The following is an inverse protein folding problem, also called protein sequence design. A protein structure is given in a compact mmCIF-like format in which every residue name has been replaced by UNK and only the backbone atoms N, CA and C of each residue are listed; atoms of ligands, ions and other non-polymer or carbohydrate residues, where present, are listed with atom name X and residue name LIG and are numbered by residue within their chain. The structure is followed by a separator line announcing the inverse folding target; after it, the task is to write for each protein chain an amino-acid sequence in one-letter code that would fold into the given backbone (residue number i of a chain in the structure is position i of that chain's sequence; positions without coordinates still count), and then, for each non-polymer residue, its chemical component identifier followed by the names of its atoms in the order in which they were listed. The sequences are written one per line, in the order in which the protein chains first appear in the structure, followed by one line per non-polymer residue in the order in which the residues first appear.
data_IF_143283909080
#
_entry.id   IF_143283909080
#
_cell.length_a   1.000
_cell.length_b   1.000
_cell.length_c   1.000
_cell.angle_alpha   90.00
_cell.angle_beta   90.00
_cell.angle_gamma   90.00
#
_symmetry.space_group_name_H-M   'P 1'
#
loop_
_entity.id
_entity.type
_entity.pdbx_description
1 polymer ?
#
# COMPACT_ATOMS: atom_id res chain seq x y z
N UNK A 1 -6.25 -8.96 88.34
CA UNK A 1 -7.65 -9.65 87.21
C UNK A 1 -7.16 -10.36 86.46
N UNK A 2 -7.21 -11.67 86.34
CA UNK A 2 -6.99 -12.55 85.15
C UNK A 2 -8.30 -12.31 84.14
N UNK A 3 -8.69 -12.13 83.09
CA UNK A 3 -8.46 -13.80 82.18
C UNK A 3 -7.66 -14.24 80.45
N UNK A 4 -6.71 -14.83 80.67
CA UNK A 4 -6.83 -15.97 80.26
C UNK A 4 -8.02 -15.63 78.97
N UNK A 5 -7.33 -16.54 77.63
CA UNK A 5 -8.56 -17.01 76.53
C UNK A 5 -7.57 -17.73 75.01
N UNK A 6 -7.67 -18.62 74.97
CA UNK A 6 -7.30 -19.51 74.05
C UNK A 6 -6.07 -19.37 72.94
N UNK A 7 -5.62 -20.30 72.61
CA UNK A 7 -4.92 -20.89 71.40
C UNK A 7 -5.78 -21.81 70.93
N UNK A 8 -6.27 -20.99 69.13
CA UNK A 8 -7.04 -21.95 68.25
C UNK A 8 -6.48 -22.07 67.55
N UNK A 9 -5.74 -23.65 67.45
CA UNK A 9 -5.27 -24.25 66.34
C UNK A 9 -6.05 -25.09 65.08
N UNK A 10 -6.19 -24.10 64.03
CA UNK A 10 -6.75 -24.04 62.92
C UNK A 10 -6.27 -24.78 61.88
N UNK A 11 -6.06 -26.42 61.83
CA UNK A 11 -5.80 -27.33 60.49
C UNK A 11 -7.28 -26.33 59.53
N UNK A 12 -6.32 -25.71 58.28
CA UNK A 12 -6.97 -26.07 56.95
C UNK A 12 -6.19 -26.53 56.20
N UNK A 13 -7.03 -27.99 55.83
CA UNK A 13 -6.37 -28.74 54.20
C UNK A 13 -6.72 -27.82 53.30
N UNK A 14 -5.63 -27.90 52.61
CA UNK A 14 -5.71 -27.47 50.91
C UNK A 14 -6.62 -28.53 50.72
N UNK A 15 -7.64 -28.57 49.73
CA UNK A 15 -8.03 -29.46 48.77
C UNK A 15 -7.70 -29.10 47.21
N UNK A 16 -6.27 -29.88 47.14
CA UNK A 16 -5.84 -30.03 46.00
C UNK A 16 -6.84 -30.90 44.69
N UNK A 17 -7.99 -30.16 43.96
CA UNK A 17 -8.74 -30.59 42.70
C UNK A 17 -8.12 -30.27 41.98
N UNK A 18 -8.08 -32.15 41.53
CA UNK A 18 -7.91 -32.48 40.29
C UNK A 18 -9.08 -32.23 39.32
N UNK A 19 -8.71 -32.04 38.09
CA UNK A 19 -9.90 -31.84 37.36
C UNK A 19 -9.73 -32.78 35.89
N UNK A 20 -9.71 -33.99 35.52
CA UNK A 20 -9.43 -34.57 34.44
C UNK A 20 -10.49 -34.37 33.56
N UNK A 21 -9.56 -34.17 32.06
CA UNK A 21 -10.28 -33.99 30.85
C UNK A 21 -11.74 -34.95 30.61
N UNK A 22 -12.09 -34.67 30.01
CA UNK A 22 -12.51 -34.58 28.50
C UNK A 22 -14.07 -34.53 28.12
N UNK A 23 -13.45 -33.36 26.35
CA UNK A 23 -14.63 -33.63 25.50
C UNK A 23 -16.02 -33.14 25.31
N UNK A 24 -16.26 -32.00 24.48
CA UNK A 24 -17.43 -32.25 23.34
C UNK A 24 -18.05 -30.62 23.18
N UNK A 25 -17.48 -30.14 22.15
CA UNK A 25 -18.73 -28.60 22.05
C UNK A 25 -18.11 -27.95 20.78
N UNK A 26 -18.40 -28.30 19.65
CA UNK A 26 -18.35 -27.84 18.34
C UNK A 26 -18.41 -25.94 18.23
N UNK A 27 -17.59 -24.54 17.94
CA UNK A 27 -17.30 -23.91 17.37
C UNK A 27 -16.60 -23.78 16.11
N UNK A 28 -16.62 -23.66 15.30
CA UNK A 28 -16.14 -23.75 14.58
C UNK A 28 -15.13 -21.98 13.99
N UNK A 29 -13.73 -22.95 13.75
CA UNK A 29 -12.85 -21.78 13.88
C UNK A 29 -12.17 -21.66 12.42
N UNK A 30 -12.71 -21.51 11.61
CA UNK A 30 -11.68 -21.31 10.16
C UNK A 30 -10.20 -20.73 10.86
N UNK A 31 -9.43 -21.07 11.06
CA UNK A 31 -8.10 -20.05 11.02
C UNK A 31 -7.61 -20.76 9.90
N UNK A 32 -7.13 -19.29 8.91
CA UNK A 32 -6.26 -19.44 7.94
C UNK A 32 -5.16 -19.80 8.00
N UNK A 33 -4.45 -20.08 6.62
CA UNK A 33 -2.96 -21.01 6.69
C UNK A 33 -2.21 -19.69 6.23
N UNK A 34 -1.33 -19.15 7.48
CA UNK A 34 -0.29 -18.19 6.99
C UNK A 34 0.97 -17.94 7.47
N UNK A 35 1.42 -19.32 8.40
CA UNK A 35 2.57 -19.77 8.71
C UNK A 35 3.69 -20.43 7.90
N UNK A 36 2.71 -21.28 6.93
CA UNK A 36 4.09 -22.56 6.04
C UNK A 36 4.43 -21.85 4.85
N UNK A 37 6.09 -21.67 5.14
CA UNK A 37 6.90 -21.42 4.31
C UNK A 37 7.22 -22.23 2.93
N UNK A 38 5.95 -23.31 2.30
CA UNK A 38 6.10 -23.84 1.50
C UNK A 38 4.41 -23.71 0.82
N UNK A 39 4.38 -23.46 -0.45
CA UNK A 39 3.11 -23.62 -1.57
C UNK A 39 2.78 -25.03 -1.53
N UNK A 40 3.42 -26.00 -1.82
CA UNK A 40 4.00 -26.90 -2.24
C UNK A 40 4.03 -28.33 -1.67
N UNK A 41 3.38 -29.75 -1.71
CA UNK A 41 3.87 -30.46 -0.72
C UNK A 41 5.50 -30.94 -1.20
N UNK A 42 6.35 -30.80 -0.13
CA UNK A 42 7.54 -31.43 -0.82
C UNK A 42 7.72 -33.20 -1.08
N UNK A 43 6.74 -33.72 -0.55
CA UNK A 43 6.74 -35.32 -0.84
C UNK A 43 5.63 -35.64 -2.21
N UNK A 44 4.34 -34.93 -1.95
CA UNK A 44 3.25 -35.52 -2.97
C UNK A 44 3.30 -34.43 -4.22
N UNK A 45 4.00 -32.94 -4.55
CA UNK A 45 4.16 -32.26 -5.12
C UNK A 45 2.95 -31.44 -5.43
N UNK A 46 2.06 -31.66 -5.03
CA UNK A 46 0.54 -31.09 -4.84
C UNK A 46 0.50 -29.81 -3.75
N UNK A 47 -0.56 -29.03 -4.15
CA UNK A 47 -1.16 -28.32 -3.07
C UNK A 47 -0.92 -28.39 -2.17
N UNK A 48 -0.62 -27.87 -0.78
CA UNK A 48 -0.69 -27.89 0.56
C UNK A 48 -2.04 -28.22 1.07
N UNK A 49 -2.73 -29.00 2.14
CA UNK A 49 -3.79 -28.89 2.09
C UNK A 49 -4.55 -28.10 3.34
N UNK A 50 -3.68 -27.45 3.55
CA UNK A 50 -3.97 -26.19 4.97
C UNK A 50 -4.33 -26.74 6.33
N UNK A 51 -3.98 -28.50 6.90
CA UNK A 51 -4.22 -28.75 7.77
C UNK A 51 -2.84 -30.08 8.05
N UNK A 52 -2.26 -30.24 7.05
CA UNK A 52 -0.74 -30.92 7.77
C UNK A 52 0.30 -30.28 7.79
N UNK A 53 0.91 -30.11 9.04
CA UNK A 53 2.11 -29.43 8.71
C UNK A 53 3.24 -30.25 10.06
N UNK A 54 4.32 -29.75 10.11
CA UNK A 54 5.45 -30.42 11.10
C UNK A 54 6.28 -28.86 10.78
N UNK A 55 7.15 -28.92 12.06
CA UNK A 55 7.67 -27.63 12.35
C UNK A 55 9.57 -28.76 12.02
N UNK A 56 10.53 -28.07 11.04
CA UNK A 56 11.66 -28.03 10.78
C UNK A 56 12.67 -26.62 10.41
N UNK A 57 13.44 -26.57 11.43
CA UNK A 57 14.70 -25.43 11.26
C UNK A 57 13.88 -24.19 11.27
N UNK A 58 12.81 -24.28 12.75
CA UNK A 58 12.12 -22.81 13.00
C UNK A 58 11.39 -22.66 12.18
N UNK A 59 10.71 -23.66 10.91
CA UNK A 59 10.56 -23.19 9.61
C UNK A 59 8.72 -24.11 10.00
N UNK A 60 7.47 -23.59 9.83
CA UNK A 60 6.17 -24.54 9.41
C UNK A 60 6.42 -25.18 8.05
N UNK A 61 6.74 -26.21 7.73
CA UNK A 61 6.14 -27.16 6.55
C UNK A 61 4.71 -27.64 6.30
N UNK A 62 3.95 -27.21 5.36
CA UNK A 62 2.73 -27.61 4.39
C UNK A 62 3.05 -29.09 3.60
N UNK A 63 2.25 -30.02 4.04
CA UNK A 63 1.46 -31.12 3.26
C UNK A 63 0.35 -31.47 2.88
N UNK A 64 0.03 -31.98 1.56
CA UNK A 64 -0.97 -32.27 1.01
C UNK A 64 -1.99 -33.21 1.05
N UNK A 65 -1.27 -34.42 2.10
CA UNK A 65 -2.23 -35.09 3.01
C UNK A 65 -1.41 -35.63 4.07
N UNK A 66 -2.32 -36.23 4.86
CA UNK A 66 -1.64 -37.33 5.85
C UNK A 66 -0.65 -38.39 5.57
N UNK A 67 0.34 -38.15 6.34
CA UNK A 67 1.13 -38.99 6.18
C UNK A 67 2.59 -38.67 5.13
N UNK A 68 2.55 -37.48 4.69
CA UNK A 68 3.55 -36.92 3.75
C UNK A 68 4.45 -35.83 4.92
N UNK A 69 3.64 -36.05 5.96
CA UNK A 69 4.95 -35.58 7.19
C UNK A 69 5.46 -36.23 7.85
N UNK A 70 5.24 -37.58 7.86
CA UNK A 70 5.99 -38.34 8.38
C UNK A 70 7.31 -38.70 7.14
N UNK A 71 6.51 -39.06 6.35
CA UNK A 71 7.74 -39.13 4.73
C UNK A 71 8.84 -38.36 5.04
N UNK A 72 8.36 -36.70 4.58
CA UNK A 72 9.25 -35.79 4.69
C UNK A 72 10.22 -35.82 5.77
N UNK A 73 9.42 -36.43 7.08
CA UNK A 73 10.83 -36.55 8.29
C UNK A 73 11.27 -37.66 8.04
N UNK A 74 10.89 -38.43 7.29
CA UNK A 74 12.20 -39.85 6.50
C UNK A 74 13.34 -39.17 6.18
N UNK A 75 13.37 -38.41 5.20
CA UNK A 75 14.04 -37.71 4.10
C UNK A 75 15.62 -37.94 5.11
N UNK A 76 16.62 -37.45 4.61
CA UNK A 76 18.21 -37.30 4.98
C UNK A 76 17.62 -35.71 5.29
N UNK A 77 18.82 -35.24 6.00
CA UNK A 77 18.87 -34.23 6.91
C UNK A 77 19.04 -32.63 5.32
N UNK A 78 19.77 -32.97 4.81
CA UNK A 78 20.50 -32.34 3.96
C UNK A 78 19.03 -31.69 2.89
N UNK A 79 18.20 -32.60 2.36
CA UNK A 79 17.05 -33.11 1.67
C UNK A 79 16.19 -32.06 1.91
N UNK A 80 15.94 -32.25 3.41
CA UNK A 80 15.20 -31.11 4.11
C UNK A 80 15.64 -29.53 4.22
N UNK A 81 16.66 -29.45 4.51
CA UNK A 81 17.27 -28.09 4.69
C UNK A 81 17.39 -27.49 3.15
N UNK A 82 17.77 -27.89 2.04
CA UNK A 82 17.05 -27.47 0.77
C UNK A 82 16.25 -27.28 0.44
N UNK A 83 14.96 -28.08 0.92
CA UNK A 83 13.30 -27.75 0.20
C UNK A 83 13.06 -26.54 1.44
N UNK A 84 13.40 -26.73 2.40
CA UNK A 84 12.97 -25.39 3.29
C UNK A 84 14.07 -24.23 2.79
N UNK A 85 14.49 -23.99 2.20
CA UNK A 85 15.90 -22.92 1.73
C UNK A 85 15.29 -22.97 0.01
N UNK A 86 14.87 -23.57 -0.36
CA UNK A 86 14.17 -23.62 -1.74
C UNK A 86 12.68 -22.40 -1.55
N UNK A 87 11.91 -23.19 -0.90
CA UNK A 87 11.13 -22.35 -0.48
C UNK A 87 10.89 -20.69 0.13
N UNK A 88 11.55 -20.90 0.94
CA UNK A 88 11.84 -19.57 0.92
C UNK A 88 12.44 -18.61 0.41
N UNK A 89 12.65 -19.28 -0.79
CA UNK A 89 13.31 -18.08 -1.59
C UNK A 89 12.41 -18.31 -2.92
N UNK A 90 11.17 -19.21 -3.10
CA UNK A 90 10.05 -19.50 -4.04
C UNK A 90 10.61 -20.30 -5.46
N UNK A 91 11.39 -20.76 -5.32
CA UNK A 91 11.95 -21.39 -5.69
C UNK A 91 11.20 -22.82 -6.16
N UNK A 92 10.19 -23.37 -5.77
CA UNK A 92 9.79 -24.17 -5.84
C UNK A 92 9.47 -24.98 -6.75
N UNK A 93 9.59 -26.49 -7.13
CA UNK A 93 9.29 -26.93 -8.64
C UNK A 93 7.89 -27.14 -8.51
N UNK A 94 6.81 -26.54 -9.24
CA UNK A 94 5.60 -26.85 -9.43
C UNK A 94 4.49 -24.84 -8.60
N UNK A 95 5.45 -24.62 -8.49
CA UNK A 95 4.58 -23.16 -7.52
C UNK A 95 4.12 -22.29 -8.52
N UNK A 96 4.70 -22.74 -9.75
CA UNK A 96 3.93 -21.58 -10.60
C UNK A 96 2.46 -21.84 -11.10
N UNK A 97 1.80 -23.45 -11.00
CA UNK A 97 0.51 -24.19 -11.13
C UNK A 97 -0.47 -23.95 -9.79
N UNK A 98 0.56 -23.98 -8.75
CA UNK A 98 -0.36 -24.24 -7.47
C UNK A 98 -0.94 -22.51 -6.98
N UNK A 99 -0.18 -21.54 -7.39
CA UNK A 99 -0.23 -20.44 -7.04
C UNK A 99 -1.94 -20.18 -7.88
N UNK A 100 -2.50 -20.95 -8.82
CA UNK A 100 -3.38 -20.76 -9.43
C UNK A 100 -4.92 -20.96 -8.40
N UNK A 101 -4.95 -21.36 -6.74
CA UNK A 101 -5.89 -21.53 -6.25
C UNK A 101 -5.98 -19.89 -5.01
N UNK A 102 -4.24 -19.38 -5.22
CA UNK A 102 -4.80 -17.68 -5.01
C UNK A 102 -4.50 -16.54 -6.38
N UNK A 103 -5.79 -16.64 -6.78
CA UNK A 103 -5.94 -15.32 -7.46
C UNK A 103 -5.39 -14.31 -6.57
N UNK A 104 -4.02 -13.55 -6.47
CA UNK A 104 -3.06 -12.50 -6.43
C UNK A 104 -3.90 -11.61 -7.05
N UNK A 105 -5.40 -11.07 -6.73
CA UNK A 105 -6.18 -9.47 -7.36
C UNK A 105 -5.17 -8.79 -7.20
N UNK A 106 -4.69 -8.10 -8.56
CA UNK A 106 -3.53 -6.87 -8.79
C UNK A 106 -4.27 -6.21 -8.24
N UNK A 107 -3.28 -5.01 -7.38
CA UNK A 107 -4.11 -4.18 -6.58
C UNK A 107 -4.72 -3.33 -7.73
N UNK A 108 -5.90 -3.00 -7.84
CA UNK A 108 -6.66 -1.90 -8.51
C UNK A 108 -6.20 -0.58 -8.85
N UNK A 109 -6.12 -0.13 -9.47
CA UNK A 109 -5.12 1.58 -9.34
C UNK A 109 -5.86 2.37 -9.46
N UNK A 110 -4.74 3.29 -8.88
CA UNK A 110 -5.74 5.01 -8.45
C UNK A 110 -6.34 5.31 -9.52
N UNK A 111 -7.57 6.27 -9.71
CA UNK A 111 -8.46 7.11 -10.72
C UNK A 111 -7.08 8.33 -10.73
N UNK A 112 -7.12 8.67 -12.52
CA UNK A 112 -6.72 9.87 -12.43
C UNK A 112 -7.08 10.90 -12.09
N UNK A 113 -6.55 11.80 -11.64
CA UNK A 113 -6.94 13.30 -10.84
C UNK A 113 -5.98 14.07 -11.42
N UNK A 114 -4.86 13.88 -12.47
CA UNK A 114 -5.09 15.16 -12.83
C UNK A 114 -6.21 15.79 -13.63
N UNK A 115 -6.01 17.54 -13.98
CA UNK A 115 -7.30 17.92 -14.46
C UNK A 115 -7.04 18.43 -15.59
N UNK A 116 -5.63 17.76 -15.96
CA UNK A 116 -5.66 18.04 -17.66
C UNK A 116 -5.30 16.95 -18.36
N UNK A 117 -5.57 17.08 -19.53
CA UNK A 117 -5.60 16.01 -21.02
C UNK A 117 -3.78 15.69 -21.10
N UNK A 118 -3.76 14.49 -20.86
CA UNK A 118 -2.23 14.12 -21.04
C UNK A 118 -1.64 14.50 -22.81
N UNK A 119 -2.46 14.34 -23.25
CA UNK A 119 -1.92 14.69 -24.77
C UNK A 119 -2.19 16.13 -25.08
N UNK A 120 -3.05 16.62 -25.00
CA UNK A 120 -3.67 18.52 -25.39
C UNK A 120 -2.93 19.22 -24.29
N UNK A 121 -2.95 18.92 -23.06
CA UNK A 121 -2.17 19.88 -22.01
C UNK A 121 -4.05 20.63 -21.57
N UNK A 122 -5.38 20.80 -22.42
CA UNK A 122 -6.30 21.18 -22.21
C UNK A 122 -7.17 20.55 -20.27
N UNK A 123 -7.45 21.76 -19.79
CA UNK A 123 -8.11 21.30 -18.99
C UNK A 123 -9.38 20.24 -18.94
N UNK A 124 -9.58 18.88 -18.40
CA UNK A 124 -10.23 18.40 -18.70
C UNK A 124 -11.93 18.84 -18.52
N UNK A 125 -13.14 18.33 -19.20
CA UNK A 125 -14.12 19.18 -19.10
C UNK A 125 -14.71 20.59 -19.91
N UNK A 126 -13.16 21.42 -20.49
CA UNK A 126 -13.20 22.03 -21.52
C UNK A 126 -13.97 21.74 -22.67
N UNK A 127 -13.91 20.50 -23.35
CA UNK A 127 -14.78 20.17 -24.62
C UNK A 127 -15.70 18.21 -24.40
N UNK A 128 -16.43 19.03 -23.00
CA UNK A 128 -17.38 17.90 -22.87
C UNK A 128 -17.14 17.15 -21.59
N UNK A 129 -18.05 15.69 -21.69
CA UNK A 129 -17.07 15.06 -20.70
C UNK A 129 -15.73 14.13 -21.04
N UNK A 130 -15.08 14.04 -20.37
CA UNK A 130 -13.87 13.40 -20.15
C UNK A 130 -14.01 11.91 -20.69
N UNK A 131 -13.32 11.61 -21.85
CA UNK A 131 -13.15 10.18 -22.30
C UNK A 131 -12.21 9.33 -21.08
N UNK A 132 -12.99 8.60 -20.71
CA UNK A 132 -12.29 7.62 -19.46
C UNK A 132 -11.56 6.24 -20.24
N UNK A 133 -10.18 5.46 -20.36
CA UNK A 133 -9.54 4.77 -20.73
C UNK A 133 -9.11 4.25 -19.62
N UNK A 134 -9.31 2.39 -19.52
CA UNK A 134 -7.95 1.90 -19.14
C UNK A 134 -6.62 1.39 -19.80
N UNK A 135 -5.31 2.15 -20.01
CA UNK A 135 -4.64 1.94 -20.91
C UNK A 135 -3.83 0.76 -19.70
N UNK A 136 -3.20 -0.12 -20.03
CA UNK A 136 -1.99 -0.76 -19.41
C UNK A 136 -2.47 -0.67 -17.64
N UNK A 137 -3.81 -1.06 -17.18
CA UNK A 137 -3.98 -1.45 -16.00
C UNK A 137 -4.09 0.12 -15.20
N UNK A 138 -3.95 0.82 -15.97
CA UNK A 138 -4.40 2.71 -15.35
C UNK A 138 -5.16 3.08 -16.26
N UNK A 139 -6.40 4.41 -15.23
CA UNK A 139 -7.37 5.11 -15.60
C UNK A 139 -6.50 6.29 -16.02
N UNK A 140 -7.02 6.37 -17.48
CA UNK A 140 -6.04 7.87 -18.22
C UNK A 140 -7.65 8.22 -18.83
N UNK A 141 -7.52 9.73 -18.30
CA UNK A 141 -8.88 10.60 -18.68
C UNK A 141 -8.21 11.69 -20.01
N UNK A 142 -9.11 12.05 -21.52
CA UNK A 142 -9.04 12.32 -22.56
C UNK A 142 -9.77 13.52 -22.92
N UNK A 143 -9.86 14.90 -23.15
CA UNK A 143 -10.45 15.80 -23.65
C UNK A 143 -11.80 15.19 -24.54
N UNK A 144 -10.94 14.90 -25.81
CA UNK A 144 -11.48 14.22 -27.30
C UNK A 144 -10.91 12.91 -27.57
N UNK A 145 -11.57 12.43 -28.26
CA UNK A 145 -11.51 10.67 -29.22
C UNK A 145 -9.85 10.96 -29.49
N UNK A 146 -9.67 11.96 -30.40
CA UNK A 146 -8.26 12.09 -31.12
C UNK A 146 -7.33 12.36 -30.55
N UNK A 147 -7.29 13.06 -29.07
CA UNK A 147 -6.37 12.34 -28.14
C UNK A 147 -6.32 11.15 -27.47
N UNK A 148 -7.27 10.01 -27.80
CA UNK A 148 -6.65 8.42 -27.35
C UNK A 148 -5.97 8.17 -28.45
N UNK A 149 -6.37 8.41 -29.85
CA UNK A 149 -5.15 7.60 -30.15
C UNK A 149 -4.04 8.20 -30.31
N UNK A 150 -3.88 9.33 -29.86
CA UNK A 150 -2.24 9.81 -30.01
C UNK A 150 -1.76 9.52 -28.68
N UNK A 151 -2.11 9.24 -27.60
CA UNK A 151 -1.64 8.33 -26.62
C UNK A 151 -1.50 6.73 -27.24
N UNK A 152 -2.26 6.47 -27.55
CA UNK A 152 -2.28 4.63 -27.56
C UNK A 152 -0.79 4.29 -28.86
N UNK A 153 -0.50 5.77 -29.74
CA UNK A 153 0.71 5.93 -30.59
C UNK A 153 2.11 5.68 -30.12
N UNK A 154 2.23 6.04 -28.83
CA UNK A 154 3.28 6.40 -27.93
C UNK A 154 3.12 5.96 -26.41
N UNK A 155 2.30 5.36 -25.77
CA UNK A 155 2.38 5.25 -24.52
C UNK A 155 3.14 5.21 -23.84
N UNK A 156 4.44 4.82 -24.10
CA UNK A 156 5.62 4.91 -22.73
C UNK A 156 6.26 6.63 -23.03
N UNK A 157 6.15 7.43 -24.17
CA UNK A 157 6.45 8.92 -23.70
C UNK A 157 5.15 9.30 -22.87
N UNK A 158 3.81 8.91 -23.10
CA UNK A 158 2.89 10.03 -22.83
C UNK A 158 2.71 9.88 -21.13
N UNK A 159 2.96 8.13 -20.79
CA UNK A 159 3.15 7.62 -19.86
C UNK A 159 4.30 8.31 -18.77
N UNK A 160 5.30 8.59 -19.24
CA UNK A 160 6.59 9.36 -18.66
C UNK A 160 6.51 10.84 -18.61
N UNK A 161 5.70 11.50 -19.25
CA UNK A 161 4.76 12.96 -18.64
C UNK A 161 3.70 12.52 -17.62
N UNK A 162 2.69 11.69 -17.69
CA UNK A 162 2.07 11.49 -16.95
C UNK A 162 2.58 11.39 -15.80
N UNK A 163 3.65 10.57 -15.37
CA UNK A 163 4.00 10.25 -13.82
C UNK A 163 4.63 11.36 -13.10
N UNK A 164 5.66 12.20 -14.55
CA UNK A 164 6.17 13.27 -13.81
C UNK A 164 4.63 14.29 -13.33
N UNK A 165 3.80 14.26 -13.67
CA UNK A 165 2.55 15.37 -13.15
C UNK A 165 1.66 15.01 -12.14
N UNK A 166 1.86 13.07 -12.07
CA UNK A 166 1.23 12.68 -11.09
C UNK A 166 2.13 12.10 -9.62
N UNK A 167 3.82 12.27 -10.09
CA UNK A 167 4.36 12.30 -9.14
C UNK A 167 4.50 13.35 -8.04
N UNK A 168 4.27 15.07 -9.44
CA UNK A 168 4.20 16.21 -8.40
C UNK A 168 3.27 16.84 -8.16
N UNK A 169 2.18 15.93 -8.44
CA UNK A 169 0.53 16.25 -7.71
C UNK A 169 0.47 15.49 -6.27
N UNK A 170 1.04 14.13 -5.93
CA UNK A 170 0.96 13.32 -5.18
C UNK A 170 2.28 13.42 -4.10
N UNK A 171 3.53 14.10 -4.14
CA UNK A 171 4.94 14.04 -3.74
C UNK A 171 4.28 15.13 -2.03
N UNK A 172 3.57 16.09 -2.17
CA UNK A 172 2.94 16.68 -0.59
C UNK A 172 2.68 16.07 0.01
N UNK A 173 2.19 14.73 -0.28
CA UNK A 173 0.96 13.81 0.53
C UNK A 173 1.69 12.30 0.75
N UNK A 174 2.93 12.39 0.45
CA UNK A 174 3.97 11.36 0.61
C UNK A 174 4.15 10.87 1.92
N UNK A 175 3.91 10.00 2.75
CA UNK A 175 4.05 10.02 4.13
C UNK A 175 5.60 9.20 4.65
N UNK A 176 6.61 8.93 3.93
CA UNK A 176 7.75 8.45 4.19
C UNK A 176 8.64 9.06 3.51
N UNK A 177 9.97 9.53 4.59
CA UNK A 177 11.33 10.05 4.22
C UNK A 177 12.18 8.83 4.01
N UNK A 178 11.70 7.32 3.97
CA UNK A 178 12.60 6.05 3.28
C UNK A 178 11.58 5.11 2.67
N UNK A 179 12.91 4.17 1.97
CA UNK A 179 11.79 3.71 0.87
C UNK A 179 10.73 2.34 1.80
N UNK A 180 9.79 2.55 1.00
CA UNK A 180 8.68 1.52 1.43
C UNK A 180 9.07 -0.08 1.47
N UNK A 181 10.25 -0.65 0.34
CA UNK A 181 10.72 -1.71 0.01
C UNK A 181 11.81 -2.28 1.43
N UNK A 182 12.75 -1.17 1.17
CA UNK A 182 14.27 -2.02 2.21
C UNK A 182 13.90 -0.88 3.81
N UNK A 183 13.37 0.33 4.31
CA UNK A 183 13.14 1.69 4.88
C UNK A 183 14.67 2.01 5.02
N UNK A 184 15.21 2.13 3.61
CA UNK A 184 16.52 2.81 4.00
C UNK A 184 16.00 4.33 3.31
N UNK A 185 16.78 5.66 4.20
CA UNK A 185 16.51 6.96 3.81
C UNK A 185 16.46 7.60 1.84
N UNK A 186 15.39 7.75 1.62
CA UNK A 186 15.53 8.44 0.77
C UNK A 186 16.09 10.22 0.41
N UNK A 187 16.74 10.67 1.30
CA UNK A 187 17.86 11.62 0.92
C UNK A 187 18.63 11.12 2.00
N UNK A 188 20.00 11.47 1.64
CA UNK A 188 21.22 11.70 2.02
C UNK A 188 22.12 13.39 2.10
N UNK A 189 22.51 14.09 3.01
CA UNK A 189 22.75 14.87 3.30
C UNK A 189 21.93 15.75 2.89
N UNK A 190 20.67 16.12 2.68
CA UNK A 190 19.42 16.74 2.38
C UNK A 190 19.45 16.62 0.64
N UNK A 191 20.18 15.95 0.13
CA UNK A 191 20.05 15.62 -1.41
C UNK A 191 18.67 14.20 -1.54
N UNK A 192 17.65 14.80 -2.06
CA UNK A 192 16.71 13.58 -2.50
C UNK A 192 17.43 13.10 -3.65
N UNK A 193 17.74 11.05 -3.04
CA UNK A 193 17.95 10.03 -3.58
C UNK A 193 16.81 9.67 -4.54
N UNK A 194 15.82 9.25 -3.92
CA UNK A 194 14.38 8.73 -4.28
C UNK A 194 13.99 8.56 -5.40
N UNK A 195 13.98 7.47 -6.04
CA UNK A 195 13.35 7.64 -7.37
C UNK A 195 11.65 7.38 -7.09
N UNK A 196 10.48 8.55 -7.80
CA UNK A 196 9.70 8.13 -8.52
C UNK A 196 9.09 7.24 -8.70
N UNK A 197 8.46 6.15 -8.69
CA UNK A 197 7.79 5.33 -9.53
C UNK A 197 6.29 5.35 -9.26
N UNK A 198 5.75 5.77 -10.27
CA UNK A 198 4.28 5.88 -10.09
C UNK A 198 3.33 4.13 -10.73
N UNK A 199 3.17 3.68 -10.18
CA UNK A 199 2.60 2.50 -10.05
C UNK A 199 0.74 2.09 -10.11
N UNK A 200 0.42 2.05 -11.59
CA UNK A 200 -0.95 2.28 -11.56
C UNK A 200 -2.04 3.64 -11.09
N UNK A 201 -1.08 4.70 -11.59
CA UNK A 201 -1.18 6.00 -11.17
C UNK A 201 -1.08 6.55 -9.57
N UNK A 202 -0.77 5.53 -8.70
CA UNK A 202 -0.12 5.87 -7.16
C UNK A 202 1.12 6.03 -7.22
N UNK A 203 1.91 7.63 -6.66
CA UNK A 203 2.94 7.71 -6.57
C UNK A 203 3.51 6.60 -5.44
N UNK A 204 5.11 6.04 -5.67
CA UNK A 204 5.47 5.08 -4.64
C UNK A 204 7.24 5.48 -4.63
N UNK A 205 7.60 5.41 -3.71
CA UNK A 205 9.07 6.20 -3.77
C UNK A 205 9.98 4.84 -3.20
N UNK A 206 11.02 4.88 -3.80
CA UNK A 206 12.13 3.52 -4.02
C UNK A 206 13.53 4.33 -3.99
N UNK A 207 14.41 3.40 -2.97
CA UNK A 207 15.93 4.09 -2.97
C UNK A 207 16.94 3.79 -3.93
N UNK A 208 16.45 2.51 -5.15
CA UNK A 208 17.32 1.93 -6.04
C UNK A 208 16.23 1.06 -7.21
N UNK A 209 16.87 0.41 -8.50
CA UNK A 209 16.58 0.19 -9.47
C UNK A 209 16.00 -1.66 -9.22
N UNK A 210 16.05 -2.05 -7.99
CA UNK A 210 16.60 -3.48 -7.26
C UNK A 210 15.36 -3.25 -6.53
N UNK A 211 14.60 -2.05 -5.61
CA UNK A 211 13.38 -1.74 -5.29
C UNK A 211 12.52 -1.85 -5.85
N UNK A 212 12.55 -1.05 -6.95
CA UNK A 212 11.36 -0.82 -8.27
C UNK A 212 11.30 -2.60 -8.65
N UNK A 213 12.27 -3.00 -8.86
CA UNK A 213 11.87 -4.33 -9.38
C UNK A 213 11.17 -5.25 -7.87
N UNK A 214 11.60 -5.73 -6.89
CA UNK A 214 11.06 -6.06 -5.78
C UNK A 214 9.83 -5.47 -5.40
N UNK A 215 9.80 -3.88 -5.65
CA UNK A 215 8.19 -3.79 -5.23
C UNK A 215 7.44 -4.09 -6.72
N UNK A 216 7.42 -4.36 -8.00
CA UNK A 216 6.85 -4.59 -8.99
C UNK A 216 6.10 -6.13 -8.63
N UNK A 217 7.51 -6.70 -8.17
CA UNK A 217 7.27 -8.42 -7.67
C UNK A 217 5.42 -9.36 -6.71
N UNK A 218 5.68 -7.66 -5.74
CA UNK A 218 4.51 -7.99 -4.72
C UNK A 218 4.26 -6.34 -4.43
N UNK A 219 3.42 -5.56 -5.16
CA UNK A 219 3.03 -4.35 -5.41
C UNK A 219 1.92 -4.59 -4.32
N UNK A 220 0.88 -5.37 -3.75
CA UNK A 220 0.01 -5.63 -2.93
C UNK A 220 0.35 -5.42 -1.33
N UNK A 221 1.67 -6.14 -1.25
CA UNK A 221 2.49 -5.56 0.23
C UNK A 221 2.76 -4.81 0.69
N UNK A 222 3.65 -3.70 -0.55
CA UNK A 222 4.17 -2.35 -0.24
C UNK A 222 2.95 -1.69 -0.31
N UNK A 223 2.23 -1.72 -1.28
CA UNK A 223 0.96 -0.33 -1.20
C UNK A 223 0.22 -0.51 0.02
N UNK A 224 -0.16 -1.97 0.85
CA UNK A 224 -0.53 -2.10 2.08
C UNK A 224 0.61 -1.26 3.18
N UNK A 225 1.29 -1.66 3.14
CA UNK A 225 2.73 -0.24 3.97
C UNK A 225 2.25 0.51 3.67
N UNK A 226 2.59 1.26 2.40
CA UNK A 226 2.22 2.79 2.43
C UNK A 226 1.08 3.32 2.32
N UNK A 227 0.11 2.30 2.70
CA UNK A 227 -1.58 3.49 3.16
C UNK A 227 -0.99 3.20 4.42
N UNK A 228 -0.83 2.17 4.75
CA UNK A 228 -1.29 2.37 6.32
C UNK A 228 0.06 3.65 6.89
N UNK A 229 1.14 3.88 6.21
CA UNK A 229 2.10 4.59 6.47
C UNK A 229 1.25 6.29 6.40
N UNK A 230 0.45 6.25 5.42
CA UNK A 230 0.00 7.30 5.08
C UNK A 230 -1.29 7.86 6.06
N UNK A 231 -2.33 6.93 6.28
CA UNK A 231 -3.13 6.68 7.12
C UNK A 231 -2.09 7.57 9.01
N UNK A 232 -1.45 6.75 9.37
CA UNK A 232 -0.82 7.18 10.20
C UNK A 232 -0.41 8.56 9.84
N UNK A 233 0.03 9.09 9.18
CA UNK A 233 0.53 10.59 8.68
C UNK A 233 -0.73 11.67 8.68
N UNK A 234 -1.91 11.56 8.29
CA UNK A 234 -2.50 12.41 8.17
C UNK A 234 -4.09 12.02 8.80
N UNK A 235 -3.95 11.08 9.53
CA UNK A 235 -5.53 11.13 10.45
C UNK A 235 -5.82 12.18 11.52
N UNK A 236 -4.51 12.06 11.60
CA UNK A 236 -4.17 13.14 13.19
C UNK A 236 -4.90 14.15 12.76
N UNK A 237 -3.77 15.15 11.51
CA UNK A 237 -4.37 16.96 10.76
C UNK A 237 -5.36 16.58 10.25
N UNK A 238 -6.57 15.26 9.81
CA UNK A 238 -7.21 15.51 8.55
C UNK A 238 -7.83 16.45 8.62
N UNK A 239 -8.38 17.03 7.77
CA UNK A 239 -8.58 18.53 7.47
C UNK A 239 -10.11 18.58 7.53
N UNK A 240 -10.77 17.47 7.28
CA UNK A 240 -12.76 17.65 7.22
C UNK A 240 -12.87 16.84 8.66
N UNK A 241 -14.40 17.79 9.04
CA UNK A 241 -14.70 17.19 10.15
C UNK A 241 -16.21 15.96 9.78
N UNK A 242 -16.37 16.36 8.61
CA UNK A 242 -17.63 15.74 7.65
C UNK A 242 -17.19 14.85 6.32
N UNK A 243 -18.11 14.18 6.16
CA UNK A 243 -17.76 13.08 5.31
C UNK A 243 -17.25 13.37 3.82
N UNK A 244 -15.99 12.85 3.26
CA UNK A 244 -16.24 12.93 2.34
C UNK A 244 -16.83 13.55 0.82
N UNK A 245 -17.64 12.44 1.37
CA UNK A 245 -19.22 12.45 -0.28
C UNK A 245 -20.41 13.00 0.62
N UNK A 246 -21.12 12.96 1.90
CA UNK A 246 -21.64 13.29 2.51
C UNK A 246 -21.45 14.78 3.62
N UNK A 247 -21.53 15.75 2.52
CA UNK A 247 -20.74 17.37 2.98
C UNK A 247 -21.28 17.46 4.50
N UNK A 248 -22.66 17.39 5.05
CA UNK A 248 -23.97 17.28 6.20
C UNK A 248 -23.99 15.96 6.69
N UNK A 249 -22.84 15.16 6.70
CA UNK A 249 -22.64 13.99 7.91
C UNK A 249 -21.28 14.43 8.58
N UNK A 250 -21.34 14.38 9.69
CA UNK A 250 -20.03 14.37 10.63
C UNK A 250 -19.69 13.19 10.84
N UNK A 251 -18.11 13.05 10.45
CA UNK A 251 -17.54 12.09 11.19
C UNK A 251 -17.79 10.96 12.08
N UNK A 252 -17.72 10.10 12.69
CA UNK A 252 -18.39 9.48 13.68
C UNK A 252 -19.60 9.62 13.84
N UNK A 253 -20.45 10.28 13.37
CA UNK A 253 -22.01 10.10 13.64
C UNK A 253 -22.56 8.55 13.24
N UNK A 254 -21.59 7.97 12.67
CA UNK A 254 -22.80 6.81 11.71
C UNK A 254 -21.25 5.59 12.51
N UNK A 255 -20.56 5.47 13.52
CA UNK A 255 -19.37 4.64 13.96
C UNK A 255 -18.03 4.97 13.67
N UNK A 256 -17.21 4.13 13.52
CA UNK A 256 -15.86 4.90 13.20
C UNK A 256 -15.94 5.05 11.92
N UNK A 257 -15.15 6.04 11.41
CA UNK A 257 -15.22 6.26 9.96
C UNK A 257 -14.72 4.99 9.32
N UNK A 258 -15.50 5.39 8.07
CA UNK A 258 -14.42 3.96 6.71
C UNK A 258 -13.70 4.63 6.31
N UNK A 259 -12.60 4.32 5.95
CA UNK A 259 -11.38 4.97 5.25
C UNK A 259 -10.54 4.32 4.52
N UNK A 260 -10.64 4.97 3.31
CA UNK A 260 -9.54 4.54 2.48
C UNK A 260 -8.49 5.72 1.78
N UNK A 261 -7.50 5.06 1.22
CA UNK A 261 -6.00 5.99 0.61
C UNK A 261 -6.17 5.72 -0.92
N UNK A 262 -6.56 6.98 -1.56
CA UNK A 262 -6.12 7.28 -3.14
C UNK A 262 -4.94 8.61 -3.23
N UNK A 263 -4.12 8.18 -4.13
CA UNK A 263 -3.68 9.10 -4.39
C UNK A 263 -2.08 9.55 -3.24
N UNK A 264 -2.25 8.88 -2.68
CA UNK A 264 -1.68 9.06 -1.74
C UNK A 264 -2.46 10.08 -0.45
N UNK A 265 -3.60 10.11 -0.32
CA UNK A 265 -4.40 10.94 0.69
C UNK A 265 -5.54 10.11 1.60
N UNK A 266 -5.66 10.06 2.69
CA UNK A 266 -6.33 9.97 3.39
C UNK A 266 -8.10 10.20 3.14
N UNK A 267 -8.86 9.25 2.77
CA UNK A 267 -10.16 10.02 2.63
C UNK A 267 -11.25 9.03 3.29
N UNK A 268 -11.66 10.08 4.48
CA UNK A 268 -12.72 9.14 5.48
C UNK A 268 -14.45 9.47 4.95
N UNK A 269 -14.84 8.80 5.37
CA UNK A 269 -16.23 8.26 5.27
C UNK A 269 -17.20 8.31 6.00
N UNK A 270 -18.41 8.98 6.42
CA UNK A 270 -19.40 8.04 7.67
C UNK A 270 -19.48 7.06 7.77
N UNK A 271 -19.23 6.53 6.78
CA UNK A 271 -19.77 4.83 6.67
C UNK A 271 -19.47 4.18 5.56
N UNK A 272 -18.86 2.88 5.29
CA UNK A 272 -18.52 2.16 3.83
C UNK A 272 -19.71 2.92 2.68
N UNK A 273 -20.93 3.05 2.65
CA UNK A 273 -21.56 3.17 1.93
C UNK A 273 -21.68 4.29 0.79
N UNK A 274 -20.48 5.13 1.57
CA UNK A 274 -20.05 6.16 0.54
C UNK A 274 -19.17 6.08 -0.43
N UNK A 275 -18.20 4.81 -0.20
CA UNK A 275 -17.21 4.73 -1.13
C UNK A 275 -17.75 4.38 -2.58
N UNK A 276 -18.98 3.40 -3.16
CA UNK A 276 -19.42 3.38 -4.52
C UNK A 276 -19.89 5.26 -5.02
N UNK A 277 -20.27 6.01 -4.11
CA UNK A 277 -20.30 7.44 -4.43
C UNK A 277 -19.40 7.94 -4.92
N UNK A 278 -18.49 7.55 -3.88
CA UNK A 278 -16.38 8.44 -4.46
C UNK A 278 -16.39 7.83 -5.45
N UNK A 279 -16.13 6.48 -5.76
CA UNK A 279 -15.65 6.10 -7.13
C UNK A 279 -16.40 6.56 -8.54
N UNK A 280 -17.30 6.90 -7.91
CA UNK A 280 -18.21 7.19 -9.45
C UNK A 280 -17.42 8.82 -9.69
N UNK A 281 -16.84 9.53 -9.07
CA UNK A 281 -16.13 10.92 -9.12
C UNK A 281 -15.10 11.25 -8.18
N UNK A 282 -14.14 10.61 -8.28
CA UNK A 282 -12.94 10.96 -7.51
C UNK A 282 -12.41 11.86 -7.54
N UNK A 283 -12.19 12.44 -9.02
CA UNK A 283 -11.56 13.56 -9.01
C UNK A 283 -12.35 15.01 -8.04
N UNK A 284 -13.86 15.12 -8.11
CA UNK A 284 -14.37 16.16 -7.26
C UNK A 284 -14.50 16.29 -5.92
N UNK A 285 -14.18 14.39 -5.39
CA UNK A 285 -14.05 14.60 -3.92
C UNK A 285 -12.67 14.80 -3.68
N UNK A 286 -11.43 14.13 -3.79
CA UNK A 286 -10.14 14.65 -3.90
C UNK A 286 -9.47 15.83 -4.04
N UNK A 287 -10.64 16.94 -4.92
CA UNK A 287 -9.99 18.11 -4.91
C UNK A 287 -10.59 19.38 -3.84
N UNK A 288 -11.84 18.73 -3.04
CA UNK A 288 -12.40 19.60 -2.05
C UNK A 288 -11.38 18.81 -0.78
N UNK A 289 -11.35 17.58 -0.77
CA UNK A 289 -9.80 17.35 0.45
C UNK A 289 -8.67 18.21 0.24
N UNK A 290 -8.27 18.06 -1.33
CA UNK A 290 -6.90 19.24 -1.31
C UNK A 290 -7.15 20.52 -0.68
N UNK A 291 -8.34 20.93 -0.96
CA UNK A 291 -8.77 22.25 -0.61
C UNK A 291 -8.82 22.62 0.67
N UNK A 292 -8.77 21.26 1.33
CA UNK A 292 -9.14 21.34 2.99
C UNK A 292 -7.43 21.40 3.67
N UNK A 293 -6.93 20.19 2.91
CA UNK A 293 -5.46 20.23 3.22
C UNK A 293 -4.65 21.31 3.17
N UNK A 294 -4.94 22.25 2.27
CA UNK A 294 -4.08 23.23 1.97
C UNK A 294 -3.64 24.53 2.84
N UNK A 295 -4.83 25.02 4.13
CA UNK A 295 -4.36 25.55 5.01
C UNK A 295 -3.46 24.93 5.94
N UNK A 296 -4.24 23.44 6.03
CA UNK A 296 -3.19 22.64 7.13
C UNK A 296 -1.50 22.72 6.61
N UNK A 297 -1.14 22.29 5.55
CA UNK A 297 -0.28 22.27 4.82
C UNK A 297 0.67 23.58 4.61
N UNK A 298 0.36 24.65 4.56
CA UNK A 298 0.65 25.77 4.94
C UNK A 298 0.93 26.22 6.27
N UNK A 299 0.08 25.86 6.95
CA UNK A 299 0.84 26.07 8.83
C UNK A 299 1.36 24.91 9.13
N UNK A 300 1.83 23.88 8.42
CA UNK A 300 2.85 23.14 8.80
C UNK A 300 4.27 23.29 7.88
N UNK A 301 4.57 24.21 6.98
CA UNK A 301 5.47 24.65 6.08
C UNK A 301 6.71 25.42 6.83
N UNK A 302 7.09 24.07 7.82
CA UNK A 302 8.05 24.59 8.70
C UNK A 302 9.07 22.71 8.49
N UNK A 303 8.76 21.95 8.01
CA UNK A 303 8.96 20.88 8.20
C UNK A 303 9.60 19.47 7.41
N UNK A 304 8.81 19.57 6.38
CA UNK A 304 9.16 18.45 5.06
C UNK A 304 9.20 19.01 3.84
N UNK A 305 10.36 19.35 3.32
CA UNK A 305 10.98 19.65 2.16
C UNK A 305 11.39 21.27 1.84
N UNK A 306 12.74 21.56 1.58
CA UNK A 306 12.81 22.58 1.46
C UNK A 306 11.96 23.45 0.03
N UNK A 307 11.76 24.94 0.33
CA UNK A 307 12.02 25.57 -1.00
C UNK A 307 12.24 25.19 -2.49
N UNK A 308 11.39 24.87 -3.09
CA UNK A 308 12.10 24.43 -4.70
C UNK A 308 12.06 26.42 -4.94
N UNK A 309 12.96 26.67 -5.32
CA UNK A 309 13.74 28.31 -5.64
C UNK A 309 13.18 28.08 -7.20
N UNK A 310 11.91 28.48 -7.17
CA UNK A 310 11.48 29.07 -8.03
C UNK A 310 11.99 30.27 -8.31
N UNK A 311 12.81 30.11 -9.48
CA UNK A 311 13.87 31.15 -10.22
C UNK A 311 13.23 31.38 -11.41
N UNK A 312 12.37 32.39 -10.98
CA UNK A 312 12.09 33.77 -12.08
C UNK A 312 13.83 34.28 -12.52
N UNK A 313 13.69 33.60 -13.58
CA UNK A 313 15.58 34.22 -14.21
C UNK A 313 14.06 35.13 -15.63
N UNK A 314 14.38 35.94 -15.13
CA UNK A 314 13.51 37.45 -16.00
C UNK A 314 14.47 38.23 -16.57
N UNK A 315 15.21 37.07 -17.53
CA UNK A 315 16.45 38.33 -18.70
C UNK A 315 15.57 39.04 -19.24
N UNK A 316 15.23 39.96 -19.29
CA UNK A 316 14.78 41.47 -19.63
C UNK A 316 16.22 41.98 -20.58
N UNK A 317 15.94 41.63 -22.26
CA UNK A 317 16.67 42.54 -22.79
C UNK A 317 17.91 43.20 -22.42
N UNK A 318 19.22 43.07 -22.82
CA UNK A 318 19.78 43.96 -23.48
C UNK A 318 20.28 44.31 -24.87
N UNK A 319 19.63 44.97 -25.44
CA UNK A 319 19.69 45.28 -26.96
C UNK A 319 21.12 46.89 -26.78
N UNK A 320 21.84 46.63 -27.83
CA UNK A 320 22.86 47.89 -28.06
C UNK A 320 24.29 47.67 -28.49
N UNK A 321 24.66 47.30 -29.35
CA UNK A 321 25.52 47.65 -29.87
C UNK A 321 25.88 48.13 -31.61
N UNK A 322 25.80 49.19 -31.98
CA UNK A 322 25.94 49.46 -33.38
C UNK A 322 27.61 49.82 -33.43
N UNK A 323 27.94 48.88 -34.37
CA UNK A 323 29.67 49.05 -34.77
C UNK A 323 29.31 50.49 -35.95
N UNK A 324 29.72 51.42 -35.43
CA UNK A 324 30.32 53.11 -36.34
C UNK A 324 31.54 52.29 -37.02
N UNK A 325 31.99 51.47 -38.02
CA UNK A 325 33.07 52.38 -38.76
C UNK A 325 33.40 53.25 -39.46
N UNK A 326 34.27 53.93 -38.85
CA UNK A 326 34.72 55.59 -39.95
C UNK A 326 36.75 54.78 -40.46
N UNK A 327 36.21 55.21 -41.68
CA UNK A 327 37.23 55.61 -42.60
C UNK A 327 38.12 56.38 -41.63
#
# INVERSE_FOLDING_TARGET
MKPATLIACLCLTAPASLSMAQHAGHGAATGQNTEAVNAMCPVGKEPIDGKTFVQHDGKTIGFCCPGCDKAFMNWDEDRRTNFVLASMRGDEPGAADAHAAHEVDEPKGDPYLLDTCPISGQKLGSMGDPIVKTIEGREVRFCCGGCVGRFEADTTKHFAEVDKAIAKQQMPFYPLETCVVTGEPLAIDGEDIGINHVYKNRLVRLCCKGCVRDFEADPAKYLKALDEAVVKAQLKDYPLTTCAVLENSKLGSMGEPAEIVVANRLVQFCCAGCQPTFEADPAKFITRIDAAWKPVHEAQGKLHGSPIHEGDHDDHRGHGDHDHGDD
#
